data_IF_606686511228
#
_entry.id   IF_606686511228
#
_cell.length_a   1.000
_cell.length_b   1.000
_cell.length_c   1.000
_cell.angle_alpha   90.00
_cell.angle_beta   90.00
_cell.angle_gamma   90.00
#
_symmetry.space_group_name_H-M   'P 1'
#
loop_
_entity.id
_entity.type
_entity.pdbx_description
1 polymer ?
#
# COMPACT_ATOMS: atom_id res chain seq x y z
N UNK A 1 -27.74 -17.23 22.66
CA UNK A 1 -27.50 -16.30 21.50
C UNK A 1 -26.35 -16.07 21.04
N UNK A 2 -25.37 -16.75 20.49
CA UNK A 2 -23.91 -17.11 19.76
C UNK A 2 -24.08 -15.67 18.72
N UNK A 3 -23.43 -14.71 19.31
CA UNK A 3 -23.00 -13.83 17.68
C UNK A 3 -21.62 -14.78 17.19
N UNK A 4 -21.63 -14.99 16.16
CA UNK A 4 -20.90 -15.43 15.15
C UNK A 4 -20.38 -14.01 14.61
N UNK A 5 -19.05 -13.72 14.78
CA UNK A 5 -18.23 -12.62 14.60
C UNK A 5 -17.82 -13.42 13.01
N UNK A 6 -19.31 -12.85 12.12
CA UNK A 6 -18.15 -13.17 10.41
C UNK A 6 -17.45 -11.78 10.71
N UNK A 7 -16.27 -12.50 10.37
CA UNK A 7 -15.13 -11.83 10.09
C UNK A 7 -15.55 -11.73 8.57
N UNK A 8 -16.33 -10.50 8.43
CA UNK A 8 -16.28 -10.26 6.78
C UNK A 8 -15.33 -10.68 6.09
N UNK A 9 -15.06 -11.50 5.52
CA UNK A 9 -14.24 -11.65 3.83
C UNK A 9 -13.45 -10.11 3.64
N UNK A 10 -13.06 -9.49 4.54
CA UNK A 10 -12.73 -8.16 3.57
C UNK A 10 -12.19 -7.88 2.49
N UNK A 11 -12.65 -8.04 1.11
CA UNK A 11 -12.48 -7.43 0.04
C UNK A 11 -11.91 -6.08 0.27
N UNK A 12 -10.35 -6.04 0.75
CA UNK A 12 -10.22 -4.42 0.46
C UNK A 12 -9.84 -4.05 -0.99
N UNK A 13 -9.66 -4.65 -1.94
CA UNK A 13 -9.92 -4.54 -3.48
C UNK A 13 -10.85 -4.25 -3.61
N UNK A 14 -10.69 -3.28 -4.29
CA UNK A 14 -12.01 -2.62 -5.09
C UNK A 14 -12.94 -3.58 -5.84
N UNK A 15 -14.23 -4.01 -6.02
CA UNK A 15 -14.56 -4.57 -7.36
C UNK A 15 -14.35 -4.18 -8.55
N UNK A 16 -14.17 -5.43 -9.59
CA UNK A 16 -13.28 -5.10 -10.16
C UNK A 16 -11.99 -4.99 -10.58
N UNK A 17 -10.74 -4.48 -9.53
CA UNK A 17 -9.54 -4.34 -9.33
C UNK A 17 -8.72 -5.93 -9.22
N UNK A 18 -7.19 -6.08 -9.16
CA UNK A 18 -6.33 -5.00 -10.21
C UNK A 18 -7.03 -5.51 -11.62
N UNK A 19 -7.10 -4.31 -12.88
CA UNK A 19 -7.78 -4.60 -13.44
C UNK A 19 -7.00 -3.97 -14.75
N UNK A 20 -5.47 -3.63 -14.71
CA UNK A 20 -3.80 -3.39 -15.58
C UNK A 20 -4.92 -2.66 -16.85
N UNK A 21 -5.63 -1.67 -16.45
CA UNK A 21 -6.23 -0.63 -17.31
C UNK A 21 -5.09 -0.51 -18.61
N UNK A 22 -5.53 -0.62 -19.60
CA UNK A 22 -5.15 0.05 -20.96
C UNK A 22 -3.56 -0.88 -20.97
N UNK A 23 -3.52 -1.82 -19.98
CA UNK A 23 -2.10 -3.05 -20.03
C UNK A 23 -1.07 -2.02 -19.27
N UNK A 24 -0.88 -0.86 -18.97
CA UNK A 24 -0.33 0.54 -17.77
C UNK A 24 -0.68 0.73 -16.51
N UNK A 25 -1.22 -0.75 -15.57
CA UNK A 25 -1.29 -0.33 -14.05
C UNK A 25 -0.87 -1.25 -13.45
N UNK A 26 0.40 -0.89 -13.21
CA UNK A 26 1.56 -1.73 -12.21
C UNK A 26 1.58 -1.32 -10.77
N UNK A 27 0.83 0.10 -10.21
CA UNK A 27 0.86 0.64 -9.18
C UNK A 27 -0.05 0.56 -8.51
N UNK A 28 -0.28 -0.24 -6.94
CA UNK A 28 -1.13 -0.38 -5.82
C UNK A 28 -1.55 1.30 -5.26
N UNK A 29 -2.40 1.84 -5.08
CA UNK A 29 -3.05 2.59 -4.26
C UNK A 29 -4.37 1.94 -2.97
N UNK A 30 -4.41 2.78 -2.37
CA UNK A 30 -5.62 3.21 -1.65
C UNK A 30 -7.08 4.28 -1.94
N UNK A 31 -8.26 3.76 -2.32
CA UNK A 31 -8.65 4.80 -2.53
C UNK A 31 -9.85 5.52 -1.70
N UNK A 32 -9.21 6.85 -1.32
CA UNK A 32 -9.91 7.15 -0.24
C UNK A 32 -11.77 7.28 -0.11
N UNK A 33 -12.15 7.74 -1.25
CA UNK A 33 -13.45 7.81 -1.70
C UNK A 33 -14.24 6.76 -1.62
N UNK A 34 -13.44 5.25 -1.71
CA UNK A 34 -13.92 3.97 -1.71
C UNK A 34 -13.71 3.50 -0.73
N UNK A 35 -13.92 4.07 0.96
CA UNK A 35 -13.49 2.98 2.24
C UNK A 35 -11.86 2.78 1.83
N UNK A 36 -11.06 2.94 1.50
CA UNK A 36 -9.65 2.34 1.44
C UNK A 36 -9.68 1.41 0.73
N UNK A 37 -10.39 1.36 -0.38
CA UNK A 37 -10.38 0.17 -0.83
C UNK A 37 -8.90 0.18 -2.12
N UNK A 38 -8.46 -0.91 -2.27
CA UNK A 38 -7.16 -0.89 -3.42
C UNK A 38 -7.52 -1.01 -5.00
N UNK A 39 -6.78 -0.05 -5.83
CA UNK A 39 -6.30 -0.14 -6.85
C UNK A 39 -5.24 -0.13 -7.67
N UNK A 40 -4.88 -0.65 -8.59
CA UNK A 40 -3.91 -0.43 -9.64
C UNK A 40 -4.00 0.79 -10.19
N UNK A 41 -3.35 1.25 -10.43
CA UNK A 41 -3.21 2.88 -11.47
C UNK A 41 -1.81 2.80 -12.11
N UNK A 42 -1.97 3.63 -13.18
CA UNK A 42 -0.39 3.97 -13.51
C UNK A 42 0.43 4.94 -12.74
N UNK A 43 1.61 4.58 -12.37
CA UNK A 43 2.50 4.85 -11.95
C UNK A 43 3.03 5.88 -11.96
N UNK A 44 2.91 6.81 -13.04
CA UNK A 44 2.83 8.03 -13.40
C UNK A 44 2.08 8.87 -12.62
N UNK A 45 0.74 8.39 -12.18
CA UNK A 45 -0.28 9.00 -11.83
C UNK A 45 0.19 10.04 -10.66
N UNK A 46 -0.17 11.20 -10.06
CA UNK A 46 -0.03 12.24 -9.34
C UNK A 46 -0.68 11.74 -7.67
N UNK A 47 -0.20 10.97 -6.45
CA UNK A 47 -1.04 10.69 -5.81
C UNK A 47 -0.06 11.45 -4.40
N UNK A 48 -1.38 11.17 -3.44
CA UNK A 48 -0.55 11.24 -1.94
C UNK A 48 0.19 10.02 -1.39
N UNK A 49 0.03 9.61 -0.40
CA UNK A 49 1.29 8.75 -0.25
C UNK A 49 1.47 8.50 1.04
N UNK A 50 1.91 7.49 1.82
CA UNK A 50 2.09 6.65 2.81
C UNK A 50 3.73 5.52 3.18
N UNK A 51 4.16 6.14 3.76
CA UNK A 51 5.94 5.76 4.01
C UNK A 51 5.44 4.82 5.61
N UNK A 52 6.44 3.59 5.24
CA UNK A 52 6.46 2.42 6.21
C UNK A 52 8.03 2.27 6.71
N UNK A 53 8.27 2.18 8.05
CA UNK A 53 9.73 1.47 8.50
C UNK A 53 9.89 0.73 10.03
N UNK A 54 10.11 0.02 10.17
CA UNK A 54 10.33 -0.76 11.10
C UNK A 54 11.20 0.14 12.38
N UNK A 55 10.43 0.38 13.41
CA UNK A 55 10.62 1.00 14.98
C UNK A 55 12.10 0.22 15.10
N UNK A 56 13.14 0.93 15.03
CA UNK A 56 14.61 0.53 15.55
C UNK A 56 14.15 -0.39 17.33
N UNK A 57 14.98 -1.27 17.26
CA UNK A 57 15.34 -2.08 18.73
C UNK A 57 16.76 -1.34 19.45
N UNK A 58 16.97 -1.29 20.48
CA UNK A 58 16.15 -0.57 21.72
C UNK A 58 15.03 0.40 20.92
N UNK A 59 13.69 0.41 21.76
CA UNK A 59 12.84 1.25 21.02
C UNK A 59 12.66 2.66 21.34
N UNK A 60 13.69 3.43 19.99
CA UNK A 60 13.56 4.68 20.11
C UNK A 60 11.65 4.58 19.62
N UNK A 61 10.72 5.48 20.73
CA UNK A 61 9.27 5.71 19.72
C UNK A 61 9.36 6.40 18.70
N UNK A 62 8.78 5.82 17.78
CA UNK A 62 8.70 6.63 17.03
C UNK A 62 8.31 8.49 16.77
N UNK A 63 8.96 9.03 16.17
CA UNK A 63 9.33 10.39 15.65
C UNK A 63 8.02 11.45 15.69
N UNK A 64 7.20 11.59 16.72
CA UNK A 64 5.60 12.07 16.45
C UNK A 64 6.50 13.53 16.08
N UNK A 65 7.16 13.96 16.67
CA UNK A 65 7.21 15.28 16.31
C UNK A 65 7.19 16.21 14.83
N UNK A 66 8.11 14.73 14.02
CA UNK A 66 8.43 14.67 12.48
C UNK A 66 7.07 13.61 11.89
N UNK A 67 5.58 13.77 12.41
CA UNK A 67 5.09 13.44 11.67
C UNK A 67 4.75 11.98 11.77
N UNK A 68 5.45 11.08 12.13
CA UNK A 68 5.47 9.51 12.42
C UNK A 68 4.18 9.67 13.30
N UNK A 69 3.77 8.04 13.12
CA UNK A 69 2.76 7.55 14.28
C UNK A 69 2.87 6.01 14.54
N UNK A 70 3.37 5.68 15.75
CA UNK A 70 3.55 3.91 16.18
C UNK A 70 2.32 3.11 15.90
N UNK A 71 2.40 2.14 15.15
CA UNK A 71 1.85 0.84 15.67
C UNK A 71 2.23 -0.31 15.18
N UNK A 72 2.20 -1.28 16.42
CA UNK A 72 3.00 -2.40 16.62
C UNK A 72 4.33 -2.18 16.23
N UNK A 73 5.19 -2.84 15.84
CA UNK A 73 6.61 -2.53 15.79
C UNK A 73 7.18 -1.67 14.38
N UNK A 74 6.14 -0.99 14.33
CA UNK A 74 6.56 0.26 12.93
C UNK A 74 6.14 1.31 13.34
N UNK A 75 6.49 2.17 12.27
CA UNK A 75 6.39 3.48 12.03
C UNK A 75 5.77 4.06 10.73
N UNK A 76 4.71 5.10 10.87
CA UNK A 76 3.75 5.41 9.74
C UNK A 76 3.99 6.74 9.48
N UNK A 77 4.13 6.93 8.48
CA UNK A 77 3.90 8.13 7.66
C UNK A 77 2.73 8.88 6.84
N UNK A 78 2.10 9.52 6.90
CA UNK A 78 1.17 9.94 5.77
C UNK A 78 1.68 11.52 5.53
N UNK A 79 1.71 11.29 3.95
CA UNK A 79 2.53 12.05 3.39
C UNK A 79 1.33 13.38 2.51
N UNK A 80 0.87 14.02 3.03
CA UNK A 80 -0.38 14.52 2.29
C UNK A 80 -0.29 16.06 1.72
N UNK A 81 0.78 16.58 2.21
CA UNK A 81 1.03 17.83 1.76
C UNK A 81 1.34 18.28 0.31
N UNK A 82 1.89 16.98 -0.47
CA UNK A 82 2.47 17.00 -1.85
C UNK A 82 1.99 15.72 -2.44
N UNK A 83 1.35 15.73 -4.06
CA UNK A 83 1.51 14.78 -4.62
C UNK A 83 2.36 14.25 -5.49
N UNK A 84 3.08 13.03 -6.04
CA UNK A 84 3.85 12.48 -6.96
C UNK A 84 3.61 11.32 -7.48
N UNK A 85 4.12 11.10 -8.57
CA UNK A 85 4.15 9.61 -9.17
C UNK A 85 4.87 8.52 -7.99
N UNK A 86 4.61 7.24 -8.37
CA UNK A 86 4.69 6.07 -7.51
C UNK A 86 6.12 6.52 -7.17
N UNK A 87 7.04 6.55 -8.23
CA UNK A 87 8.23 6.47 -8.00
C UNK A 87 9.14 7.58 -7.32
N UNK A 88 8.40 8.84 -7.22
CA UNK A 88 8.70 9.89 -6.70
C UNK A 88 8.41 9.73 -5.13
N UNK A 89 7.36 9.13 -4.83
CA UNK A 89 6.68 8.88 -3.77
C UNK A 89 7.81 7.70 -2.70
N UNK A 90 8.04 7.07 -3.37
CA UNK A 90 8.94 5.68 -2.88
C UNK A 90 10.39 6.51 -2.80
N UNK A 91 10.84 7.46 -3.54
CA UNK A 91 12.08 7.99 -3.23
C UNK A 91 11.94 8.94 -2.30
N UNK A 92 11.12 9.69 -1.73
CA UNK A 92 11.06 10.39 -0.59
C UNK A 92 10.97 9.30 0.48
N UNK A 93 10.33 8.39 0.58
CA UNK A 93 9.85 7.51 1.60
C UNK A 93 11.46 7.09 2.05
N UNK A 94 12.17 6.24 0.73
CA UNK A 94 13.73 5.69 1.18
C UNK A 94 14.48 6.84 1.82
N UNK A 95 14.45 8.48 1.12
CA UNK A 95 15.20 9.56 1.58
C UNK A 95 14.90 9.25 3.44
N UNK A 96 13.79 9.31 3.85
CA UNK A 96 13.34 9.42 5.38
C UNK A 96 13.53 7.86 6.15
N UNK A 97 14.54 7.19 5.43
CA UNK A 97 14.93 6.30 6.15
C UNK A 97 13.53 4.81 5.78
N UNK A 98 12.65 5.04 4.89
CA UNK A 98 11.39 4.35 5.20
C UNK A 98 11.33 3.22 3.48
N UNK A 99 9.91 2.93 3.31
CA UNK A 99 9.73 2.82 1.83
C UNK A 99 8.25 3.32 2.01
N UNK A 100 7.56 3.22 0.70
CA UNK A 100 6.33 2.86 0.75
C UNK A 100 5.39 1.59 1.67
N UNK A 101 4.49 2.43 2.42
CA UNK A 101 4.03 1.10 2.90
C UNK A 101 3.70 -0.42 2.48
N UNK A 102 4.24 -1.27 2.91
CA UNK A 102 3.57 -2.24 3.03
C UNK A 102 2.04 -3.05 3.90
N UNK A 103 1.54 -3.68 3.40
CA UNK A 103 0.40 -4.13 4.50
C UNK A 103 0.32 -5.83 4.37
N UNK A 104 0.52 -6.08 5.79
CA UNK A 104 0.76 -7.63 5.60
C UNK A 104 0.29 -8.15 7.22
N UNK A 105 -0.74 -7.51 6.98
CA UNK A 105 -2.12 -8.39 8.12
C UNK A 105 -3.58 -7.26 7.77
N UNK A 106 -4.78 -7.87 8.31
CA UNK A 106 -6.26 -7.32 8.48
C UNK A 106 -6.04 -5.84 8.94
N UNK A 107 -5.46 -6.71 10.85
CA UNK A 107 -5.04 -5.25 11.34
C UNK A 107 -4.29 -4.25 11.01
N UNK A 108 -3.20 -4.00 10.66
CA UNK A 108 -2.49 -3.60 9.50
C UNK A 108 -3.49 -2.42 8.69
N UNK A 109 -4.00 -3.31 7.50
CA UNK A 109 -4.86 -2.76 6.96
C UNK A 109 -6.33 -1.76 7.86
N UNK A 110 -6.42 -2.14 8.71
CA UNK A 110 -7.54 -1.55 9.19
C UNK A 110 -6.96 -0.58 9.83
N UNK A 111 -5.66 -0.35 10.32
CA UNK A 111 -5.14 0.99 10.60
C UNK A 111 -5.26 1.84 9.94
N UNK A 112 -4.39 1.41 8.64
CA UNK A 112 -4.27 2.55 7.72
C UNK A 112 -5.93 2.79 7.26
N UNK A 113 -6.64 2.31 6.63
CA UNK A 113 -7.34 2.63 6.57
C UNK A 113 -8.28 3.73 7.10
N UNK A 114 -8.51 3.58 8.22
CA UNK A 114 -8.79 4.05 9.45
C UNK A 114 -8.66 5.51 9.79
N UNK A 115 -7.01 5.98 8.73
CA UNK A 115 -6.63 7.09 8.69
C UNK A 115 -6.65 8.32 7.64
N UNK A 116 -7.77 7.17 6.45
CA UNK A 116 -8.30 7.78 5.24
C UNK A 116 -9.64 8.24 6.00
N UNK A 117 -10.00 9.13 5.74
CA UNK A 117 -11.18 10.17 6.03
C UNK A 117 -12.15 10.64 4.47
N UNK A 118 -13.20 10.01 4.47
CA UNK A 118 -14.22 10.33 3.57
C UNK A 118 -14.41 11.08 2.62
N UNK A 119 -13.56 12.11 3.01
CA UNK A 119 -12.98 13.35 2.04
C UNK A 119 -11.53 12.99 1.06
N UNK A 120 -10.94 11.85 1.29
CA UNK A 120 -9.72 11.61 1.33
C UNK A 120 -8.79 11.72 -0.08
N UNK A 121 -8.33 11.87 -0.55
CA UNK A 121 -7.15 11.79 -1.70
C UNK A 121 -6.46 9.98 -1.82
N UNK A 122 -6.44 9.37 -2.92
CA UNK A 122 -5.77 8.32 -3.08
C UNK A 122 -4.60 8.01 -2.84
N UNK A 123 -3.92 7.34 -2.10
CA UNK A 123 -2.94 7.11 -1.11
C UNK A 123 -1.63 6.32 -2.17
N UNK A 124 -0.82 6.25 -2.61
CA UNK A 124 0.38 5.10 -2.82
C UNK A 124 0.67 4.34 -1.47
N UNK A 125 0.72 3.25 -1.91
CA UNK A 125 1.29 1.79 -1.14
C UNK A 125 2.28 1.37 -1.80
N UNK A 126 2.99 0.63 -1.30
CA UNK A 126 4.33 -0.23 -1.79
C UNK A 126 3.80 -1.36 -2.86
N UNK A 127 3.02 -1.82 -3.38
CA UNK A 127 2.52 -2.50 -3.94
C UNK A 127 2.58 -2.43 -5.31
N UNK A 128 3.18 -3.50 -6.22
CA UNK A 128 3.67 -3.33 -7.64
C UNK A 128 4.40 -4.30 -8.11
N UNK A 129 3.48 -4.24 -9.35
CA UNK A 129 4.71 -5.37 -10.35
C UNK A 129 5.98 -5.02 -10.80
N UNK A 130 6.65 -3.75 -10.39
CA UNK A 130 7.80 -3.46 -10.67
C UNK A 130 8.71 -3.99 -9.80
N UNK A 131 9.95 -4.37 -10.25
CA UNK A 131 10.92 -5.08 -9.73
C UNK A 131 11.70 -4.32 -8.91
N UNK A 132 11.66 -4.25 -7.19
CA UNK A 132 12.37 -3.85 -6.67
C UNK A 132 13.28 -4.43 -6.32
N UNK A 133 14.33 -3.19 -5.45
CA UNK A 133 15.88 -3.85 -4.56
C UNK A 133 15.33 -2.37 -3.98
N UNK A 134 16.25 -2.51 -2.42
CA UNK A 134 16.31 -1.57 -1.69
C UNK A 134 16.80 0.39 -1.87
N UNK A 135 16.84 0.21 -3.19
CA UNK A 135 17.98 1.66 -3.74
C UNK A 135 16.54 2.35 -5.40
N UNK A 136 16.20 1.06 -5.84
CA UNK A 136 15.72 1.61 -6.80
C UNK A 136 14.17 0.25 -7.70
N UNK A 137 13.53 0.79 -8.03
CA UNK A 137 12.75 0.11 -8.82
C UNK A 137 12.59 -0.11 -10.50
N UNK A 138 12.46 -1.21 -11.06
CA UNK A 138 12.93 -1.05 -12.53
C UNK A 138 11.29 -1.60 -12.76
N UNK A 139 11.30 -1.44 -14.13
CA UNK A 139 10.09 -2.01 -15.71
C UNK A 139 10.42 -3.44 -15.41
N UNK A 140 9.45 -4.63 -14.89
CA UNK A 140 10.17 -6.03 -15.60
C UNK A 140 8.60 -6.47 -16.70
N UNK A 141 9.66 -6.61 -18.18
CA UNK A 141 8.24 -6.84 -19.11
C UNK A 141 7.63 -8.53 -18.57
N UNK A 142 6.35 -7.52 -19.07
CA UNK A 142 5.30 -8.94 -18.74
C UNK A 142 5.22 -9.78 -17.23
N UNK A 143 5.51 -9.03 -16.32
CA UNK A 143 5.33 -9.01 -15.34
C UNK A 143 3.72 -8.79 -14.25
N UNK A 144 3.80 -9.82 -14.19
CA UNK A 144 2.02 -9.95 -13.82
C UNK A 144 2.13 -9.89 -11.82
N UNK A 145 3.01 -10.15 -11.44
CA UNK A 145 3.31 -10.70 -9.87
C UNK A 145 3.43 -9.26 -9.08
N UNK A 146 2.30 -8.96 -8.43
CA UNK A 146 2.98 -7.95 -7.70
C UNK A 146 3.60 -8.59 -6.47
N UNK A 147 4.28 -7.84 -6.09
CA UNK A 147 5.50 -7.98 -4.79
C UNK A 147 5.52 -6.26 -3.77
N UNK A 148 5.93 -6.32 -2.64
CA UNK A 148 5.88 -5.21 -2.09
C UNK A 148 7.34 -4.60 -1.93
N UNK A 149 7.27 -3.05 -2.61
CA UNK A 149 8.50 -2.56 -2.54
C UNK A 149 9.72 -2.81 -1.01
N UNK A 150 9.29 -2.52 0.21
CA UNK A 150 10.09 -2.74 0.76
C UNK A 150 10.57 -4.24 0.91
N UNK A 151 10.53 -5.55 0.05
CA UNK A 151 10.52 -6.77 0.11
C UNK A 151 10.18 -7.44 1.32
N UNK A 152 9.17 -6.59 1.84
CA UNK A 152 7.91 -7.53 3.39
C UNK A 152 7.33 -8.60 2.27
N UNK A 153 7.29 -9.76 2.77
CA UNK A 153 6.77 -11.20 2.27
C UNK A 153 5.94 -10.93 1.87
N UNK A 154 5.16 -11.32 0.65
CA UNK A 154 3.87 -11.04 0.14
C UNK A 154 2.50 -12.51 0.59
N UNK A 155 3.09 -12.57 1.95
CA UNK A 155 2.04 -13.61 2.27
C UNK A 155 0.90 -13.17 2.51
N UNK A 156 0.33 -11.88 3.13
CA UNK A 156 -0.44 -11.13 3.07
C UNK A 156 -0.69 -10.56 1.90
N UNK A 157 -1.83 -11.44 0.67
CA UNK A 157 -2.53 -10.83 -0.11
C UNK A 157 -3.72 -11.10 0.04
N UNK A 158 -4.13 -9.40 -0.26
CA UNK A 158 -5.69 -9.53 -0.26
C UNK A 158 -6.42 -10.14 -1.61
N UNK A 159 -6.50 -10.87 -2.27
CA UNK A 159 -6.64 -11.08 -3.65
C UNK A 159 -8.57 -11.97 -2.73
N UNK A 160 -9.29 -11.58 -2.90
CA UNK A 160 -10.66 -12.98 -3.02
C UNK A 160 -10.46 -13.71 -4.19
N UNK A 161 -11.52 -14.77 -3.66
CA UNK A 161 -11.18 -16.12 -4.12
C UNK A 161 -12.27 -15.79 -5.61
N UNK A 162 -12.11 -14.72 -6.28
CA UNK A 162 -12.83 -14.82 -7.48
C UNK A 162 -11.78 -15.13 -8.55
N UNK A 163 -11.97 -16.38 -9.34
CA UNK A 163 -11.54 -16.95 -10.68
C UNK A 163 -11.54 -16.27 -11.87
N UNK A 164 -12.08 -14.94 -11.63
CA UNK A 164 -11.77 -14.10 -12.95
C UNK A 164 -10.69 -12.45 -12.06
N UNK A 165 -9.69 -13.17 -11.86
CA UNK A 165 -8.65 -12.03 -11.88
C UNK A 165 -7.97 -11.54 -13.05
N UNK A 166 -7.91 -10.52 -13.67
CA UNK A 166 -7.42 -10.09 -15.11
C UNK A 166 -5.94 -10.19 -15.26
N UNK A 167 -5.35 -10.02 -14.06
CA UNK A 167 -4.12 -10.13 -14.28
C UNK A 167 -3.11 -11.19 -13.73
N UNK A 168 -3.77 -12.66 -13.06
CA UNK A 168 -3.60 -13.63 -12.93
C UNK A 168 -3.60 -14.71 -14.20
N UNK A 169 -2.81 -14.24 -15.10
CA UNK A 169 -2.34 -14.93 -16.52
C UNK A 169 -1.30 -15.62 -16.11
#
# INVERSE_FOLDING_TARGET
FSHVCLCALHRYWKPGNPDNWEDNEDCGEVVGGENGQWNDDICTSLRKYICKRPNPNPPTTCDTANGWRQYGSNCYKLKTDTRKSWLGARHDCVRDGADLVSITSAEEEQYITGRLDDSVFDLWLGYTTLKCTTISCQVEIDSTQFSWSDASPGAYTNWGTDPVQPDLR
#
